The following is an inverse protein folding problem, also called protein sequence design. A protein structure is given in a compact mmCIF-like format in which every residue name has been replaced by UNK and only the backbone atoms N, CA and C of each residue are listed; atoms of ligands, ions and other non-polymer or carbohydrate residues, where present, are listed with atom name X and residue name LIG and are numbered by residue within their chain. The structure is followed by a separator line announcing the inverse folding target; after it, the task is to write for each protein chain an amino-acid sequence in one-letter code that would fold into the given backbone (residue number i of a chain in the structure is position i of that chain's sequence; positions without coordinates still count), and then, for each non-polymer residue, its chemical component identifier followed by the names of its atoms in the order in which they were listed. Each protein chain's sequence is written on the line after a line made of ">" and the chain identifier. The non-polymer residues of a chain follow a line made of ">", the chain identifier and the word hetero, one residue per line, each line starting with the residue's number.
data_IF_174334592995
#
_entry.id   IF_174334592995
#
_cell.length_a   1.000
_cell.length_b   1.000
_cell.length_c   1.000
_cell.angle_alpha   90.00
_cell.angle_beta   90.00
_cell.angle_gamma   90.00
#
_symmetry.space_group_name_H-M   'P 1'
#
loop_
_entity.id
_entity.type
_entity.pdbx_description
1 polymer ?
#
# COMPACT_ATOMS: atom_id res chain seq x y z
N UNK A 1 17.49 43.00 -10.70
CA UNK A 1 16.69 42.47 -10.35
C UNK A 1 16.52 41.41 -8.84
N UNK A 2 16.23 41.77 -8.05
CA UNK A 2 16.30 40.52 -6.94
C UNK A 2 15.40 39.46 -7.44
N UNK A 3 15.82 38.51 -7.44
CA UNK A 3 15.03 37.04 -7.60
C UNK A 3 14.07 37.20 -6.61
N UNK A 4 12.54 36.68 -6.74
CA UNK A 4 11.89 36.69 -5.88
C UNK A 4 11.86 35.30 -5.13
N UNK A 5 12.15 34.55 -4.17
CA UNK A 5 11.85 33.41 -3.53
C UNK A 5 10.16 33.35 -3.09
N UNK A 6 9.55 32.46 -3.72
CA UNK A 6 8.15 32.88 -2.63
C UNK A 6 8.56 32.82 -1.19
N UNK A 7 7.69 33.50 -0.52
CA UNK A 7 7.76 32.58 1.11
C UNK A 7 7.53 31.26 1.47
N UNK A 8 8.61 30.62 1.87
CA UNK A 8 8.35 29.15 2.77
C UNK A 8 6.72 29.64 3.54
N UNK A 9 5.81 28.40 3.12
CA UNK A 9 4.53 28.90 3.85
C UNK A 9 4.60 28.73 5.14
N UNK A 10 4.01 28.87 6.12
CA UNK A 10 4.16 29.22 7.28
C UNK A 10 3.77 27.58 7.90
N UNK A 11 4.62 26.74 8.73
CA UNK A 11 3.96 25.50 8.77
C UNK A 11 2.84 25.38 9.66
N UNK A 12 1.89 24.98 9.23
CA UNK A 12 0.45 25.08 10.46
C UNK A 12 1.08 24.11 12.13
N UNK A 13 0.45 24.99 12.81
CA UNK A 13 0.39 24.37 14.31
C UNK A 13 0.02 22.73 14.41
N UNK A 14 0.10 22.16 13.65
CA UNK A 14 -0.03 20.87 13.46
C UNK A 14 1.04 20.11 13.26
N UNK A 15 2.20 20.65 12.38
CA UNK A 15 3.21 20.17 12.36
C UNK A 15 4.53 20.51 13.82
N UNK A 16 3.97 20.99 14.80
CA UNK A 16 4.76 21.37 15.92
C UNK A 16 4.33 19.71 16.88
N UNK A 17 3.11 19.77 16.55
CA UNK A 17 2.55 18.64 17.86
C UNK A 17 3.02 17.43 16.91
N UNK A 18 3.07 17.34 15.80
CA UNK A 18 2.98 15.64 14.96
C UNK A 18 5.02 15.89 15.28
N UNK A 19 5.72 16.61 15.33
CA UNK A 19 7.22 16.72 15.13
C UNK A 19 7.53 16.04 17.48
N UNK A 20 6.20 17.12 17.87
CA UNK A 20 6.47 16.58 19.49
C UNK A 20 6.63 15.12 19.77
N UNK A 21 4.99 14.57 18.71
CA UNK A 21 5.15 13.16 18.95
C UNK A 21 6.02 12.03 18.47
N UNK A 22 6.89 12.42 17.78
CA UNK A 22 8.17 11.78 17.08
C UNK A 22 9.48 11.96 17.82
N UNK A 23 9.46 12.69 18.42
CA UNK A 23 10.44 13.58 19.16
C UNK A 23 10.63 14.38 18.34
N UNK A 24 10.97 16.19 18.80
CA UNK A 24 11.24 17.20 18.34
C UNK A 24 12.15 17.07 17.64
N UNK A 25 13.60 16.77 17.99
CA UNK A 25 14.68 16.82 16.88
C UNK A 25 14.61 15.93 15.80
N UNK A 26 14.08 14.79 16.04
CA UNK A 26 13.73 13.40 14.93
C UNK A 26 13.38 14.35 13.52
N UNK A 27 14.28 13.76 12.56
CA UNK A 27 13.50 14.49 11.44
C UNK A 27 11.99 13.48 10.57
N UNK A 28 11.40 13.59 10.29
CA UNK A 28 10.25 12.89 9.67
C UNK A 28 10.82 11.54 8.66
N UNK A 29 10.53 10.46 8.76
CA UNK A 29 10.61 9.50 8.04
C UNK A 29 9.92 10.03 6.63
N UNK A 30 10.48 9.98 5.73
CA UNK A 30 9.57 9.54 4.36
C UNK A 30 8.79 9.03 4.23
N UNK A 31 7.46 9.17 3.30
CA UNK A 31 6.20 8.49 3.06
C UNK A 31 6.81 7.58 1.59
N UNK A 32 6.96 6.24 1.60
CA UNK A 32 7.23 5.60 0.39
C UNK A 32 6.01 5.15 -0.20
N UNK A 33 5.67 4.66 -1.55
CA UNK A 33 4.50 3.94 -1.88
C UNK A 33 3.93 3.08 -1.24
N UNK A 34 4.85 2.26 -0.39
CA UNK A 34 4.35 1.35 0.44
C UNK A 34 3.94 1.69 1.29
N UNK A 35 4.07 2.43 2.01
CA UNK A 35 3.85 3.36 3.43
C UNK A 35 2.15 3.62 2.78
N UNK A 36 2.13 4.32 1.61
CA UNK A 36 0.48 4.91 1.32
C UNK A 36 0.01 3.72 0.96
N UNK A 37 0.43 3.20 0.12
CA UNK A 37 -0.82 1.73 -0.35
C UNK A 37 -1.02 0.70 0.85
N UNK A 38 -0.56 0.79 2.08
CA UNK A 38 -0.58 -0.24 3.23
C UNK A 38 -1.52 1.15 4.06
N UNK A 39 -1.22 2.07 4.23
CA UNK A 39 -2.61 3.37 4.47
C UNK A 39 -3.54 2.80 4.11
N UNK A 40 -3.92 2.82 2.56
CA UNK A 40 -5.19 2.52 1.84
C UNK A 40 -5.54 0.86 1.72
N UNK A 41 -4.58 0.06 2.35
CA UNK A 41 -5.20 -1.03 2.66
C UNK A 41 -5.81 -1.53 4.01
N UNK A 42 -5.47 -0.56 4.97
CA UNK A 42 -6.44 -0.34 6.69
C UNK A 42 -6.74 0.91 6.88
N UNK A 43 -7.54 1.41 6.26
CA UNK A 43 -8.05 3.04 6.53
C UNK A 43 -8.87 3.35 7.86
N UNK A 44 -8.99 2.25 8.47
CA UNK A 44 -9.26 2.18 10.12
C UNK A 44 -8.39 2.57 10.60
N UNK A 45 -6.87 2.66 10.60
CA UNK A 45 -6.46 2.48 11.84
C UNK A 45 -6.10 3.51 11.94
N UNK A 46 -6.52 4.28 13.21
CA UNK A 46 -6.05 5.32 14.04
C UNK A 46 -4.60 5.36 14.30
N UNK A 47 -4.10 4.62 14.48
CA UNK A 47 -2.33 4.14 15.27
C UNK A 47 -1.64 4.20 14.23
N UNK A 48 -1.85 3.46 12.88
CA UNK A 48 -0.94 3.64 11.49
C UNK A 48 -1.21 5.28 11.32
N UNK A 49 -2.51 5.64 10.95
CA UNK A 49 -2.32 6.99 10.54
C UNK A 49 -1.83 7.88 11.08
N UNK A 50 -1.61 7.99 12.43
CA UNK A 50 -0.99 8.96 13.14
C UNK A 50 0.71 8.68 13.22
N UNK A 51 1.16 7.21 13.22
CA UNK A 51 2.35 7.19 13.27
C UNK A 51 3.28 7.00 11.92
N UNK A 52 1.94 7.18 10.48
CA UNK A 52 2.61 7.49 9.30
C UNK A 52 2.75 8.87 9.17
N UNK A 53 1.49 9.67 9.86
CA UNK A 53 1.75 11.35 9.51
C UNK A 53 2.94 12.38 10.36
N UNK A 54 2.88 11.52 11.48
CA UNK A 54 3.68 11.67 12.30
C UNK A 54 5.24 11.56 11.83
N UNK A 55 5.24 10.61 10.67
CA UNK A 55 6.75 10.48 10.26
C UNK A 55 7.78 9.15 10.99
N UNK A 56 7.02 8.67 11.98
CA UNK A 56 7.73 7.37 13.10
C UNK A 56 8.22 6.43 12.21
N UNK A 57 9.68 6.18 12.50
CA UNK A 57 9.97 4.77 11.83
C UNK A 57 9.33 3.45 13.04
N UNK A 58 8.14 3.24 11.93
CA UNK A 58 7.21 1.77 12.88
C UNK A 58 8.55 0.86 13.31
N UNK A 59 9.32 0.63 11.84
CA UNK A 59 9.88 -0.25 12.22
C UNK A 59 11.42 -0.59 13.51
N UNK A 60 11.82 1.18 13.42
CA UNK A 60 12.32 0.72 15.34
C UNK A 60 11.80 0.84 16.15
N UNK A 61 10.59 1.66 15.62
CA UNK A 61 9.31 0.98 16.97
C UNK A 61 9.28 -0.11 17.34
N UNK A 62 8.60 -0.76 16.28
CA UNK A 62 8.29 -2.14 16.39
C UNK A 62 9.34 -3.19 17.36
N UNK A 63 11.10 -3.07 16.77
CA UNK A 63 12.46 -3.64 17.30
C UNK A 63 12.11 -2.89 18.97
N UNK A 64 12.12 -1.61 19.21
CA UNK A 64 11.87 -1.43 20.33
C UNK A 64 10.55 -1.48 21.32
N UNK A 65 9.24 -2.10 20.86
CA UNK A 65 8.80 -2.81 21.46
C UNK A 65 8.65 -4.47 21.80
N UNK A 66 10.04 -4.93 21.39
CA UNK A 66 10.08 -6.30 21.29
C UNK A 66 9.67 -7.17 20.24
N UNK A 67 8.49 -6.37 19.49
CA UNK A 67 7.69 -6.94 18.40
C UNK A 67 8.86 -7.15 16.61
N UNK A 68 9.59 -7.25 16.35
CA UNK A 68 10.32 -6.79 15.28
C UNK A 68 9.25 -7.61 14.01
N UNK A 69 9.64 -6.61 13.16
CA UNK A 69 8.49 -7.25 11.46
C UNK A 69 9.65 -8.15 10.87
N UNK A 70 9.37 -9.48 10.29
CA UNK A 70 10.30 -10.06 9.44
C UNK A 70 10.37 -9.12 8.26
N UNK A 71 9.73 -7.82 7.71
CA UNK A 71 10.16 -7.66 6.03
C UNK A 71 11.16 -7.92 5.93
N UNK A 72 11.32 -8.71 4.77
CA UNK A 72 12.49 -8.17 3.52
C UNK A 72 13.68 -9.13 4.14
N UNK A 73 13.57 -10.55 4.95
CA UNK A 73 14.88 -11.43 5.32
C UNK A 73 15.22 -12.33 4.44
N UNK A 74 14.53 -12.43 3.02
CA UNK A 74 15.15 -13.39 1.91
C UNK A 74 16.24 -12.73 0.91
N UNK A 75 17.65 -12.35 1.30
CA UNK A 75 18.43 -12.14 0.19
C UNK A 75 18.40 -12.96 -1.28
N UNK A 76 18.26 -14.47 -0.81
CA UNK A 76 18.19 -14.67 -2.37
C UNK A 76 16.51 -14.48 -3.39
N UNK A 77 15.85 -14.24 -2.64
CA UNK A 77 14.14 -13.81 -3.22
C UNK A 77 14.38 -12.33 -3.71
N UNK A 78 15.55 -11.38 -2.75
CA UNK A 78 15.69 -10.03 -3.53
C UNK A 78 16.72 -10.10 -4.74
N UNK A 79 17.67 -10.93 -4.81
CA UNK A 79 19.06 -10.97 -5.84
C UNK A 79 17.81 -11.60 -7.31
N UNK A 80 17.21 -12.89 -7.35
CA UNK A 80 16.14 -13.19 -7.82
C UNK A 80 15.05 -11.72 -8.43
N UNK A 81 14.65 -11.03 -7.31
CA UNK A 81 13.85 -9.84 -8.14
C UNK A 81 14.64 -9.38 -8.52
N UNK A 82 15.35 -8.52 -8.30
CA UNK A 82 16.54 -7.61 -9.07
C UNK A 82 16.97 -8.04 -10.65
N UNK A 83 17.18 -9.45 -10.91
CA UNK A 83 17.73 -10.04 -11.44
C UNK A 83 16.78 -10.25 -12.72
N UNK A 84 15.48 -10.43 -12.42
CA UNK A 84 13.89 -10.79 -13.03
C UNK A 84 13.57 -9.14 -14.12
N UNK A 85 13.87 -8.22 -12.56
CA UNK A 85 13.80 -6.86 -13.39
C UNK A 85 14.36 -6.24 -13.99
N UNK A 86 15.73 -6.69 -13.83
CA UNK A 86 16.49 -6.12 -14.78
C UNK A 86 16.78 -6.47 -16.53
N UNK A 87 16.12 -7.89 -16.45
CA UNK A 87 15.90 -8.54 -17.82
C UNK A 87 14.56 -7.77 -18.14
N UNK A 88 13.76 -7.68 -17.32
CA UNK A 88 12.72 -7.12 -18.09
C UNK A 88 13.01 -5.44 -18.62
N UNK A 89 13.41 -4.45 -17.99
CA UNK A 89 14.37 -3.64 -18.35
C UNK A 89 15.24 -3.39 -19.32
N UNK A 90 15.88 -4.71 -19.84
CA UNK A 90 16.68 -4.48 -20.78
C UNK A 90 16.61 -4.20 -22.50
N UNK A 91 17.99 -3.54 -23.17
CA UNK A 91 17.47 -3.21 -23.68
C UNK A 91 16.26 -1.98 -24.27
N UNK A 92 16.64 -1.26 -23.55
CA UNK A 92 15.84 0.17 -23.25
C UNK A 92 13.90 -0.07 -23.50
N UNK A 93 14.07 -1.56 -22.30
CA UNK A 93 12.28 -2.32 -21.99
C UNK A 93 11.68 -2.59 -23.42
N UNK A 94 12.76 -3.05 -24.29
CA UNK A 94 11.89 -3.95 -25.30
C UNK A 94 11.22 -5.13 -25.29
N UNK A 95 11.35 -5.78 -24.05
CA UNK A 95 10.21 -6.65 -24.09
C UNK A 95 9.15 -6.30 -23.02
N UNK A 96 9.31 -5.61 -22.32
CA UNK A 96 8.07 -4.50 -21.94
C UNK A 96 7.11 -3.66 -22.68
N UNK A 97 7.88 -2.97 -23.96
CA UNK A 97 6.82 -2.13 -24.89
C UNK A 97 6.16 -3.58 -25.47
N UNK A 98 6.55 -4.57 -25.89
CA UNK A 98 5.84 -6.25 -26.28
C UNK A 98 4.99 -6.02 -25.41
N UNK A 99 4.90 -6.28 -24.32
CA UNK A 99 4.21 -6.54 -23.34
C UNK A 99 3.04 -5.89 -22.70
N UNK A 100 3.39 -4.16 -23.44
CA UNK A 100 2.42 -3.04 -23.32
C UNK A 100 1.62 -2.75 -24.57
N UNK A 101 2.21 -3.28 -25.50
CA UNK A 101 1.61 -3.15 -26.69
C UNK A 101 0.36 -4.08 -26.52
N UNK A 102 0.54 -5.42 -26.29
CA UNK A 102 -0.04 -6.48 -26.34
C UNK A 102 -1.33 -6.42 -25.24
N UNK A 103 -1.20 -6.36 -24.16
CA UNK A 103 -1.50 -5.97 -23.55
C UNK A 103 -2.75 -4.70 -23.46
N UNK A 104 -2.65 -3.74 -23.62
CA UNK A 104 -3.14 -1.98 -23.37
C UNK A 104 -3.36 -1.58 -24.76
N UNK A 105 -2.87 -1.66 -25.78
CA UNK A 105 -2.82 -1.41 -27.01
C UNK A 105 -1.95 -0.52 -27.05
N UNK A 106 -2.41 1.28 -27.75
CA UNK A 106 -1.48 2.91 -27.47
C UNK A 106 -0.94 3.12 -28.88
N UNK A 107 -0.87 2.47 -29.84
CA UNK A 107 -0.41 2.80 -31.14
C UNK A 107 0.44 1.23 -32.01
N UNK A 108 1.09 1.78 -32.84
CA UNK A 108 1.74 0.48 -33.79
C UNK A 108 2.94 -0.17 -32.97
N UNK A 109 2.93 -1.60 -33.32
CA UNK A 109 3.79 -2.72 -32.37
C UNK A 109 4.82 -1.89 -32.28
N UNK A 110 5.71 -1.96 -31.06
CA UNK A 110 7.28 -1.27 -30.79
C UNK A 110 8.05 -1.94 -31.53
N UNK A 111 8.88 -0.42 -32.49
CA UNK A 111 10.25 -1.47 -33.29
C UNK A 111 11.33 -1.64 -31.95
N UNK A 112 11.67 -2.71 -31.86
CA UNK A 112 13.00 -2.30 -30.97
C UNK A 112 14.18 -1.71 -31.14
N UNK A 113 14.40 -1.40 -30.55
CA UNK A 113 15.77 -0.46 -30.03
C UNK A 113 15.08 1.13 -31.30
N UNK A 114 14.35 1.58 -31.51
CA UNK A 114 13.52 2.88 -31.75
C UNK A 114 12.89 3.77 -30.58
N UNK A 115 12.12 2.66 -29.27
CA UNK A 115 11.91 3.38 -28.59
C UNK A 115 12.95 4.63 -27.54
N UNK A 116 12.22 5.62 -26.93
CA UNK A 116 12.97 6.78 -26.91
C UNK A 116 13.34 6.25 -25.06
N UNK A 117 14.39 6.15 -24.54
CA UNK A 117 14.95 5.87 -23.61
C UNK A 117 15.37 7.51 -22.51
N UNK A 118 14.72 8.46 -21.91
CA UNK A 118 15.58 9.63 -21.65
C UNK A 118 16.25 9.39 -20.28
N UNK A 119 17.45 9.72 -20.37
CA UNK A 119 17.77 10.33 -18.92
C UNK A 119 17.07 10.70 -17.82
N UNK A 120 17.12 10.02 -16.62
CA UNK A 120 16.37 10.99 -15.68
C UNK A 120 17.33 10.79 -14.34
N UNK A 121 18.51 10.86 -14.36
CA UNK A 121 19.34 11.10 -13.53
C UNK A 121 19.28 13.21 -13.30
N UNK A 122 19.63 13.33 -11.71
CA UNK A 122 19.84 14.64 -11.25
C UNK A 122 20.09 14.28 -10.12
N UNK A 123 20.41 15.52 -9.26
CA UNK A 123 20.45 15.64 -7.87
C UNK A 123 19.95 15.63 -7.12
N UNK A 124 19.37 14.51 -6.32
CA UNK A 124 18.63 14.31 -4.82
C UNK A 124 17.02 14.19 -5.74
N UNK A 125 16.23 13.72 -4.93
CA UNK A 125 14.70 13.70 -5.26
C UNK A 125 13.85 14.81 -6.04
N UNK A 126 14.33 16.01 -5.31
CA UNK A 126 13.75 17.12 -6.06
C UNK A 126 14.11 17.29 -7.64
N UNK A 127 15.45 17.38 -7.55
CA UNK A 127 15.68 17.20 -9.58
C UNK A 127 15.57 16.22 -10.11
N UNK A 128 15.59 15.03 -9.18
CA UNK A 128 15.41 13.93 -10.47
C UNK A 128 13.59 14.12 -10.64
N UNK A 129 13.09 14.50 -9.80
CA UNK A 129 11.66 15.19 -9.70
C UNK A 129 11.34 15.84 -11.08
N UNK A 130 12.09 16.87 -10.66
CA UNK A 130 11.97 17.61 -11.91
C UNK A 130 12.47 17.63 -13.45
N UNK A 131 13.32 16.73 -13.60
CA UNK A 131 13.83 15.97 -14.88
C UNK A 131 12.60 14.75 -15.62
N UNK A 132 12.09 14.37 -14.02
CA UNK A 132 11.22 13.53 -14.85
C UNK A 132 10.25 13.78 -15.25
N UNK A 133 9.62 15.05 -14.73
CA UNK A 133 8.01 16.02 -15.23
C UNK A 133 8.77 16.48 -16.66
N UNK A 134 9.92 16.84 -16.75
CA UNK A 134 10.40 17.30 -18.20
C UNK A 134 10.36 16.32 -19.26
N UNK A 135 10.99 15.20 -19.07
CA UNK A 135 11.20 14.35 -19.57
C UNK A 135 9.63 13.53 -20.12
N UNK A 136 8.45 13.44 -19.46
CA UNK A 136 7.35 13.23 -19.96
C UNK A 136 6.52 14.32 -21.03
N UNK A 137 7.01 15.27 -20.68
CA UNK A 137 6.61 16.26 -21.25
C UNK A 137 7.33 16.31 -22.77
N UNK A 138 8.34 16.13 -22.71
CA UNK A 138 9.21 15.89 -23.99
C UNK A 138 8.49 15.03 -25.24
N UNK A 139 8.21 13.23 -24.70
CA UNK A 139 8.07 12.15 -24.55
C UNK A 139 6.70 12.44 -25.19
N UNK A 140 5.46 13.06 -25.01
CA UNK A 140 3.90 13.39 -24.84
C UNK A 140 4.39 14.36 -26.40
N UNK A 141 4.78 15.01 -26.80
CA UNK A 141 5.35 16.07 -28.03
C UNK A 141 6.34 15.14 -28.64
N UNK A 142 6.63 14.37 -28.48
CA UNK A 142 6.98 13.40 -29.54
C UNK A 142 6.19 12.09 -29.74
N UNK A 143 5.55 11.33 -29.07
CA UNK A 143 4.08 10.97 -29.18
C UNK A 143 3.25 11.62 -30.16
N UNK A 144 2.86 13.01 -29.93
CA UNK A 144 2.23 13.71 -31.12
C UNK A 144 2.79 14.00 -32.45
N UNK A 145 4.01 14.04 -32.49
CA UNK A 145 4.61 14.28 -33.67
C UNK A 145 5.21 13.18 -34.43
N UNK A 146 5.60 12.40 -34.16
CA UNK A 146 6.13 11.03 -34.44
C UNK A 146 5.15 9.54 -34.24
N UNK A 147 4.35 9.66 -32.95
CA UNK A 147 4.14 8.25 -32.35
C UNK A 147 5.11 7.61 -32.02
N UNK A 148 6.14 8.14 -31.05
CA UNK A 148 7.15 7.39 -30.83
C UNK A 148 7.04 6.80 -29.11
N UNK A 149 6.89 5.85 -28.89
CA UNK A 149 7.75 5.03 -27.80
C UNK A 149 8.39 5.46 -27.01
N UNK A 150 7.84 5.67 -25.47
CA UNK A 150 8.85 6.46 -24.80
C UNK A 150 9.00 6.12 -23.56
N UNK A 151 9.82 4.96 -22.91
CA UNK A 151 10.37 4.11 -21.94
C UNK A 151 10.89 5.05 -20.41
N UNK A 152 10.34 5.59 -19.58
CA UNK A 152 10.96 5.60 -18.24
C UNK A 152 11.21 4.99 -17.34
N UNK A 153 12.26 4.34 -17.01
CA UNK A 153 12.83 3.62 -16.54
C UNK A 153 12.94 4.05 -14.66
N UNK A 154 12.38 4.09 -14.07
CA UNK A 154 12.55 4.55 -12.54
C UNK A 154 12.08 5.90 -12.64
N UNK A 155 11.15 6.60 -13.22
CA UNK A 155 11.04 7.72 -12.91
C UNK A 155 10.86 8.05 -11.52
N UNK A 156 11.05 9.06 -11.18
CA UNK A 156 10.82 9.83 -9.66
C UNK A 156 9.84 10.91 -10.01
N UNK A 157 8.27 10.15 -8.62
CA UNK A 157 7.06 11.33 -9.17
C UNK A 157 7.07 11.83 -7.48
N UNK A 158 6.62 12.75 -7.62
CA UNK A 158 6.32 13.34 -6.31
C UNK A 158 4.88 13.67 -5.62
N UNK A 159 4.30 13.21 -4.76
CA UNK A 159 3.17 13.20 -4.15
C UNK A 159 3.41 14.33 -2.87
N UNK A 160 2.36 14.90 -2.69
CA UNK A 160 1.86 16.01 -1.30
C UNK A 160 1.60 15.23 -0.22
N UNK A 161 2.03 15.25 0.90
CA UNK A 161 1.17 13.98 1.70
C UNK A 161 0.80 14.76 3.18
N UNK A 162 -0.01 15.59 3.50
CA UNK A 162 -0.22 16.35 4.72
C UNK A 162 0.83 17.21 4.69
N UNK A 163 1.35 17.87 3.36
CA UNK A 163 2.20 18.98 3.39
C UNK A 163 3.58 18.82 3.30
N UNK A 164 3.76 17.22 3.63
CA UNK A 164 5.44 16.68 3.27
C UNK A 164 5.30 16.06 1.68
N UNK A 165 6.71 16.53 0.93
CA UNK A 165 6.84 15.54 -0.43
C UNK A 165 7.42 13.84 -0.22
N UNK A 166 6.30 13.46 -0.60
CA UNK A 166 6.37 11.65 -0.76
C UNK A 166 6.78 11.71 -2.07
N UNK A 167 8.55 11.19 -2.60
CA UNK A 167 9.13 11.06 -3.58
C UNK A 167 9.02 9.46 -3.86
N UNK A 168 8.48 9.17 -5.01
CA UNK A 168 7.63 7.74 -5.54
C UNK A 168 8.34 7.23 -6.75
N UNK A 169 9.23 6.06 -6.80
CA UNK A 169 9.65 5.41 -7.56
C UNK A 169 9.23 4.26 -8.36
N UNK A 170 7.64 4.68 -9.03
CA UNK A 170 7.50 3.29 -9.64
C UNK A 170 8.70 2.07 -10.80
N UNK A 171 8.58 1.30 -10.97
CA UNK A 171 9.14 0.54 -11.65
C UNK A 171 9.62 0.45 -13.48
N UNK A 172 8.54 1.00 -13.75
CA UNK A 172 8.70 2.02 -15.41
C UNK A 172 7.17 3.22 -15.59
N UNK A 173 7.19 3.94 -16.58
CA UNK A 173 5.93 4.63 -17.06
C UNK A 173 6.34 4.32 -18.58
N UNK A 174 5.38 4.16 -19.41
CA UNK A 174 5.09 3.99 -20.60
C UNK A 174 4.44 5.45 -21.28
N UNK A 175 4.77 6.24 -22.01
CA UNK A 175 4.07 6.87 -22.72
C UNK A 175 4.23 6.46 -23.83
N UNK A 176 3.00 6.29 -24.47
CA UNK A 176 1.89 5.88 -25.85
C UNK A 176 2.51 6.54 -27.04
N UNK A 177 2.51 5.75 -28.16
CA UNK A 177 2.38 6.61 -29.60
C UNK A 177 0.63 7.56 -29.72
N UNK A 178 -0.15 6.88 -28.83
CA UNK A 178 -1.65 7.95 -28.24
C UNK A 178 -1.38 8.96 -27.68
N UNK A 179 -0.26 9.47 -27.15
CA UNK A 179 -0.21 10.35 -26.06
C UNK A 179 -0.47 10.09 -24.84
N UNK A 180 -1.14 8.58 -24.40
CA UNK A 180 -1.73 8.42 -23.12
C UNK A 180 -0.50 8.22 -22.38
N UNK A 181 -0.56 7.82 -21.35
CA UNK A 181 0.53 7.38 -20.03
C UNK A 181 0.15 6.18 -19.34
N UNK A 182 0.77 5.24 -18.97
CA UNK A 182 0.77 4.15 -18.47
C UNK A 182 1.80 3.71 -17.32
N UNK A 183 1.63 3.56 -15.82
CA UNK A 183 2.27 2.90 -14.98
C UNK A 183 2.59 0.89 -15.09
N UNK A 184 3.78 1.00 -14.83
CA UNK A 184 4.06 -0.36 -15.19
C UNK A 184 4.98 -0.64 -13.77
N UNK A 185 4.44 -2.55 -13.19
CA UNK A 185 4.85 -2.67 -12.14
C UNK A 185 5.47 -3.95 -12.28
N UNK A 186 6.66 -4.12 -12.05
CA UNK A 186 7.38 -5.12 -11.94
C UNK A 186 7.62 -6.11 -10.58
N UNK A 187 7.29 -6.87 -10.19
CA UNK A 187 7.31 -8.14 -9.28
C UNK A 187 7.79 -9.39 -9.52
N UNK A 188 8.04 -9.93 -8.52
CA UNK A 188 9.15 -11.30 -8.45
C UNK A 188 8.43 -12.73 -8.12
N UNK A 189 6.68 -12.31 -7.78
CA UNK A 189 5.90 -13.56 -8.06
C UNK A 189 5.45 -13.96 -8.58
N UNK A 190 4.96 -15.26 -8.95
CA UNK A 190 5.09 -16.04 -10.66
C UNK A 190 3.86 -15.92 -10.65
N UNK A 191 3.44 -15.88 -11.93
CA UNK A 191 1.79 -15.98 -12.70
C UNK A 191 2.44 -17.22 -12.84
N UNK A 192 1.43 -18.08 -12.22
CA UNK A 192 0.47 -19.63 -12.85
C UNK A 192 -0.32 -19.36 -13.68
N UNK A 193 0.15 -19.98 -15.10
CA UNK A 193 -1.32 -20.41 -15.67
C UNK A 193 -2.18 -19.14 -16.21
N UNK A 194 -1.42 -17.98 -16.64
CA UNK A 194 -2.06 -16.44 -16.38
C UNK A 194 -2.88 -15.94 -15.38
N UNK A 195 -2.66 -16.62 -14.53
CA UNK A 195 -2.95 -15.94 -12.73
C UNK A 195 -2.07 -15.43 -11.85
N UNK A 196 -1.93 -14.89 -10.55
CA UNK A 196 -1.13 -14.48 -9.86
C UNK A 196 -2.22 -14.69 -8.51
N UNK A 197 -1.37 -14.96 -7.70
CA UNK A 197 -2.21 -14.69 -6.10
C UNK A 197 -2.88 -13.44 -6.34
N UNK A 198 -4.18 -13.48 -5.97
CA UNK A 198 -5.08 -12.31 -5.53
C UNK A 198 -4.57 -11.41 -4.41
N UNK A 199 -3.97 -12.17 -3.46
CA UNK A 199 -3.31 -10.90 -2.48
C UNK A 199 -2.34 -9.87 -2.83
N UNK A 200 -1.81 -10.62 -3.35
CA UNK A 200 -0.51 -10.09 -4.62
C UNK A 200 -0.44 -9.20 -5.63
N UNK A 201 -1.58 -9.37 -6.06
CA UNK A 201 -2.05 -8.46 -7.51
C UNK A 201 -2.71 -7.10 -6.26
N UNK A 202 -3.86 -7.81 -5.62
CA UNK A 202 -4.09 -6.46 -4.86
C UNK A 202 -3.21 -5.58 -4.37
N UNK A 203 -2.31 -6.03 -3.65
CA UNK A 203 -0.83 -5.32 -3.34
C UNK A 203 -0.33 -4.29 -4.12
N UNK A 204 -0.02 -5.26 -5.39
CA UNK A 204 0.84 -4.67 -6.76
C UNK A 204 -0.11 -3.11 -6.79
N UNK A 205 -1.69 -3.40 -6.94
CA UNK A 205 -3.10 -2.44 -7.33
C UNK A 205 -2.98 -1.51 -6.51
N UNK A 206 -2.67 -1.57 -4.99
CA UNK A 206 -2.45 -0.37 -4.17
C UNK A 206 -1.03 0.36 -4.42
N UNK A 207 0.23 0.03 -4.91
CA UNK A 207 1.12 0.76 -5.01
C UNK A 207 0.89 1.17 -6.08
N UNK A 208 0.58 0.66 -7.22
CA UNK A 208 0.49 1.22 -8.87
C UNK A 208 -0.77 2.57 -8.77
N UNK A 209 -1.66 2.17 -7.49
CA UNK A 209 -2.01 3.22 -7.64
C UNK A 209 -2.00 4.50 -7.15
N UNK A 210 -0.99 4.46 -6.36
CA UNK A 210 -0.25 5.66 -5.50
C UNK A 210 0.65 6.54 -6.98
N UNK A 211 1.09 5.50 -7.79
CA UNK A 211 2.00 6.03 -8.75
C UNK A 211 1.15 6.77 -9.60
N UNK A 212 -0.10 5.95 -10.33
CA UNK A 212 -1.18 6.89 -11.06
C UNK A 212 -1.63 8.34 -10.25
N UNK A 213 -1.76 8.45 -9.05
CA UNK A 213 -2.32 9.45 -9.01
C UNK A 213 -1.23 10.30 -8.68
N UNK A 214 0.35 10.13 -8.48
CA UNK A 214 1.34 11.23 -8.19
C UNK A 214 1.80 11.79 -9.97
N UNK A 215 1.20 10.47 -10.96
CA UNK A 215 1.42 10.77 -12.33
C UNK A 215 0.06 11.40 -12.99
N UNK A 216 -1.25 11.55 -12.74
CA UNK A 216 -2.00 12.20 -13.07
C UNK A 216 -1.76 14.00 -12.57
N UNK A 217 -1.22 14.03 -11.20
CA UNK A 217 -0.91 15.43 -10.74
C UNK A 217 0.14 15.98 -11.52
N UNK A 218 1.32 15.25 -12.20
CA UNK A 218 2.18 15.49 -13.47
C UNK A 218 1.27 15.85 -14.48
N UNK A 219 0.85 15.22 -14.73
CA UNK A 219 0.01 15.18 -16.61
C UNK A 219 -0.80 16.44 -15.96
N UNK A 220 -1.60 17.02 -15.20
CA UNK A 220 -2.35 18.26 -14.77
C UNK A 220 -1.91 19.52 -14.78
N UNK A 221 -0.39 19.50 -15.15
CA UNK A 221 0.63 20.77 -15.53
C UNK A 221 0.55 20.86 -16.59
N UNK A 222 0.00 20.74 -17.37
CA UNK A 222 0.57 20.19 -19.01
C UNK A 222 -0.84 20.73 -19.83
N UNK A 223 -1.15 21.49 -21.26
CA UNK A 223 -2.21 21.60 -21.71
C UNK A 223 -1.64 21.19 -23.20
N UNK A 224 -2.69 20.25 -23.63
CA UNK A 224 -3.98 19.42 -23.31
C UNK A 224 -3.08 18.99 -22.17
N UNK A 225 -3.86 18.26 -21.00
CA UNK A 225 -3.03 17.32 -19.83
C UNK A 225 -3.07 15.68 -20.71
N UNK A 226 -2.47 15.20 -20.97
CA UNK A 226 -2.29 13.73 -20.97
C UNK A 226 -3.34 12.88 -20.20
N UNK A 227 -3.80 11.69 -21.32
CA UNK A 227 -4.58 10.66 -20.07
C UNK A 227 -3.61 9.88 -19.13
N UNK A 228 -3.58 9.81 -18.05
CA UNK A 228 -2.94 8.57 -17.06
C UNK A 228 -4.15 7.66 -17.31
N UNK A 229 -3.70 6.62 -17.85
CA UNK A 229 -4.71 5.13 -17.66
C UNK A 229 -4.85 4.71 -16.30
N UNK A 230 -6.19 4.63 -16.16
CA UNK A 230 -6.40 3.56 -15.02
C UNK A 230 -6.19 1.96 -14.34
N UNK A 231 -5.46 1.59 -16.01
CA UNK A 231 -5.51 0.03 -16.15
C UNK A 231 -3.33 -0.10 -15.93
N UNK A 232 -3.00 -0.59 -15.24
CA UNK A 232 -1.23 -0.60 -15.21
C UNK A 232 -1.63 -1.73 -15.77
N UNK A 233 0.05 -2.00 -16.00
CA UNK A 233 0.91 -3.05 -16.62
C UNK A 233 1.48 -4.03 -15.13
N UNK A 234 0.73 -4.81 -14.44
CA UNK A 234 1.54 -5.95 -13.39
C UNK A 234 2.72 -6.92 -14.45
N UNK A 235 3.77 -6.65 -14.35
CA UNK A 235 4.95 -7.67 -14.92
C UNK A 235 5.00 -8.80 -14.13
N UNK A 236 5.20 -10.26 -14.61
CA UNK A 236 5.90 -11.14 -13.48
C UNK A 236 6.44 -12.04 -14.12
N UNK A 237 7.10 -12.92 -13.67
CA UNK A 237 7.68 -14.14 -13.92
C UNK A 237 6.58 -14.90 -14.56
N UNK A 238 6.43 -15.60 -15.78
CA UNK A 238 5.64 -16.69 -16.21
C UNK A 238 5.90 -18.14 -15.81
N UNK A 239 5.01 -19.01 -14.86
CA UNK A 239 4.97 -20.06 -14.57
C UNK A 239 5.95 -20.00 -13.26
N UNK A 240 6.96 -21.18 -13.97
CA UNK A 240 8.04 -21.20 -13.21
C UNK A 240 9.73 -20.53 -13.83
N UNK A 241 9.56 -19.71 -14.33
CA UNK A 241 10.82 -19.81 -15.88
C UNK A 241 10.76 -18.43 -15.31
N UNK A 242 11.76 -17.32 -15.60
CA UNK A 242 12.40 -15.85 -15.83
C UNK A 242 11.60 -15.18 -17.07
N UNK A 243 10.70 -16.14 -17.65
CA UNK A 243 10.34 -15.45 -18.88
C UNK A 243 9.02 -14.10 -18.15
N UNK A 244 9.08 -12.98 -18.96
CA UNK A 244 8.46 -12.07 -17.94
C UNK A 244 6.79 -12.49 -19.16
N UNK A 245 5.68 -12.12 -18.03
CA UNK A 245 4.34 -12.40 -18.52
C UNK A 245 3.67 -11.19 -17.84
N UNK A 246 2.53 -10.46 -18.42
CA UNK A 246 1.79 -9.25 -18.19
C UNK A 246 0.48 -9.30 -17.98
N UNK A 247 -0.05 -8.87 -16.91
CA UNK A 247 -1.39 -8.56 -16.95
C UNK A 247 -2.38 -7.14 -17.04
N UNK A 248 -2.72 -6.71 -16.97
CA UNK A 248 -3.57 -5.10 -17.58
C UNK A 248 -4.41 -5.45 -16.11
N UNK A 249 -3.86 -4.53 -15.09
CA UNK A 249 -4.95 -4.46 -13.81
C UNK A 249 -5.44 -3.21 -13.98
N UNK A 250 -6.81 -2.96 -13.53
CA UNK A 250 -7.81 -1.42 -13.09
C UNK A 250 -7.82 -1.12 -12.06
N UNK A 251 -7.08 0.30 -11.54
CA UNK A 251 -6.76 0.08 -9.93
C UNK A 251 -7.51 1.69 -9.55
N UNK A 252 -8.86 1.86 -10.39
CA UNK A 252 -10.03 2.57 -10.27
C UNK A 252 -10.24 2.70 -8.49
N UNK A 253 -10.28 1.54 -8.39
CA UNK A 253 -10.54 0.95 -6.77
C UNK A 253 -9.83 1.66 -5.68
N UNK A 254 -8.81 1.46 -6.14
CA UNK A 254 -7.58 1.42 -5.38
C UNK A 254 -7.61 2.95 -5.12
N UNK A 255 -7.67 3.68 -6.49
CA UNK A 255 -7.27 4.87 -6.83
C UNK A 255 -8.42 5.94 -5.99
N UNK A 256 -9.61 5.32 -5.81
CA UNK A 256 -10.67 6.26 -5.05
C UNK A 256 -10.33 5.97 -3.36
N UNK A 257 -9.96 4.66 -2.98
CA UNK A 257 -9.74 4.30 -1.38
C UNK A 257 -8.17 5.31 -1.13
N UNK A 258 -6.95 5.00 -1.95
CA UNK A 258 -6.04 6.18 -1.95
C UNK A 258 -6.06 7.79 -1.91
N UNK A 259 -6.94 8.23 -2.57
CA UNK A 259 -7.49 9.77 -2.64
C UNK A 259 -8.25 10.27 -1.53
N UNK A 260 -9.41 9.34 -1.03
CA UNK A 260 -9.43 9.35 0.25
C UNK A 260 -8.98 9.56 1.60
N UNK A 261 -7.90 8.69 1.51
CA UNK A 261 -6.91 8.45 2.38
C UNK A 261 -6.43 9.44 2.87
N UNK A 262 -5.72 10.23 2.02
CA UNK A 262 -4.95 11.39 1.65
C UNK A 262 -5.82 12.65 2.16
N UNK A 263 -6.99 12.39 1.79
CA UNK A 263 -7.40 13.81 2.39
C UNK A 263 -7.79 13.97 3.36
N UNK A 264 -7.63 12.00 4.37
CA UNK A 264 -8.48 11.67 5.73
C UNK A 264 -6.78 12.40 6.44
N UNK A 265 -5.58 12.58 6.04
CA UNK A 265 -4.29 12.44 6.90
C UNK A 265 -4.30 14.29 6.90
N UNK A 266 -5.29 14.64 6.45
CA UNK A 266 -5.41 16.39 6.75
C UNK A 266 -5.85 16.58 7.88
N UNK A 267 -6.38 15.60 8.67
CA UNK A 267 -7.01 15.54 9.81
C UNK A 267 -6.77 14.57 11.14
N UNK A 268 -5.47 14.61 10.68
CA UNK A 268 -4.28 13.45 12.03
C UNK A 268 -4.71 14.22 13.54
N UNK A 269 -4.55 15.43 13.46
CA UNK A 269 -5.01 16.70 14.28
C UNK A 269 -5.67 16.49 15.12
N UNK A 270 -7.20 15.72 14.55
CA UNK A 270 -7.91 14.87 15.57
C UNK A 270 -7.74 13.66 16.42
N UNK A 271 -6.81 12.79 15.81
CA UNK A 271 -5.93 12.11 16.75
C UNK A 271 -5.18 12.31 17.19
N UNK A 272 -3.83 12.94 17.42
CA UNK A 272 -3.28 13.58 18.13
C UNK A 272 -3.74 14.39 19.57
N UNK A 273 -4.81 15.45 19.23
CA UNK A 273 -5.94 16.27 20.29
C UNK A 273 -6.56 15.18 21.11
N UNK A 274 -6.77 13.65 20.64
CA UNK A 274 -7.53 12.57 21.59
C UNK A 274 -6.22 11.82 22.61
N UNK A 275 -4.84 12.64 22.29
CA UNK A 275 -3.74 11.39 23.15
C UNK A 275 -3.84 12.50 24.55
N UNK A 276 -3.13 11.32 25.71
CA UNK A 276 -2.74 11.76 26.61
C UNK A 276 -1.42 13.56 26.55
N UNK A 277 -1.67 14.31 27.28
CA UNK A 277 -0.35 15.17 27.48
C UNK A 277 1.07 14.15 27.09
N UNK A 278 2.15 14.87 26.48
CA UNK A 278 3.08 14.51 26.65
C UNK A 278 3.61 13.02 26.19
N UNK A 279 2.70 12.20 25.51
CA UNK A 279 2.67 11.20 24.39
C UNK A 279 3.74 11.32 23.56
N UNK A 280 4.59 10.67 22.92
CA UNK A 280 5.81 10.80 22.31
C UNK A 280 6.31 9.32 22.46
N UNK A 281 7.06 8.99 20.92
CA UNK A 281 7.31 7.73 20.12
C UNK A 281 8.81 7.23 19.94
N UNK A 282 9.38 8.95 20.64
CA UNK A 282 11.07 8.30 20.66
C UNK A 282 11.26 7.01 21.22
N UNK A 283 11.78 5.99 19.96
CA UNK A 283 12.32 4.78 20.73
C UNK A 283 13.70 4.84 21.49
N UNK A 284 14.26 5.82 22.18
CA UNK A 284 15.56 6.01 23.10
C UNK A 284 14.44 6.00 24.65
N UNK A 285 13.20 6.14 24.66
CA UNK A 285 12.00 6.23 26.13
C UNK A 285 11.90 4.40 26.54
N UNK A 286 12.32 4.35 27.82
CA UNK A 286 11.54 3.14 28.30
C UNK A 286 10.31 2.28 27.62
N UNK A 287 10.83 0.95 27.33
CA UNK A 287 10.04 0.28 26.69
C UNK A 287 8.92 0.29 27.15
N UNK A 288 8.66 -0.15 28.63
CA UNK A 288 7.04 0.47 29.52
C UNK A 288 6.74 1.59 28.60
N UNK A 289 6.97 3.08 28.60
CA UNK A 289 6.57 4.65 28.59
C UNK A 289 6.46 4.44 27.07
N UNK A 290 6.51 3.81 26.66
CA UNK A 290 6.68 3.39 24.91
C UNK A 290 5.31 2.32 24.29
N UNK A 291 5.96 1.52 25.22
CA UNK A 291 4.55 0.38 24.89
C UNK A 291 2.89 1.50 25.39
N UNK A 292 3.09 2.09 26.33
CA UNK A 292 1.87 2.84 26.53
C UNK A 292 1.51 3.91 25.71
N UNK A 293 2.12 4.86 25.76
CA UNK A 293 2.12 5.56 24.28
C UNK A 293 2.01 5.18 22.89
N UNK A 294 2.08 4.01 22.44
CA UNK A 294 2.28 3.60 20.98
C UNK A 294 0.31 2.48 21.53
N UNK A 295 0.07 2.40 22.56
CA UNK A 295 -1.23 1.68 23.01
C UNK A 295 -2.12 2.62 23.19
N UNK A 296 -2.13 3.81 23.65
CA UNK A 296 -2.90 5.36 23.47
C UNK A 296 -3.59 6.01 22.16
N UNK A 297 -2.92 5.36 21.45
CA UNK A 297 -3.85 5.00 20.03
C UNK A 297 -4.33 4.31 19.59
N UNK A 298 -5.36 3.92 19.10
CA UNK A 298 -6.28 2.75 19.18
C UNK A 298 -5.71 2.37 17.66
N UNK A 299 -5.44 0.85 17.50
CA UNK A 299 -5.23 0.25 16.23
C UNK A 299 -6.36 -0.49 15.79
N UNK A 300 -6.50 -0.74 14.69
CA UNK A 300 -7.56 -1.54 13.74
C UNK A 300 -6.70 -2.82 13.48
N UNK A 301 -6.18 -3.42 14.59
CA UNK A 301 -5.79 -5.32 13.49
C UNK A 301 -6.57 -5.69 12.61
N UNK A 302 -5.85 -6.36 11.61
CA UNK A 302 -6.51 -7.62 10.67
C UNK A 302 -4.98 -8.47 10.27
N UNK A 303 -5.40 -9.54 9.84
CA UNK A 303 -4.10 -10.31 9.19
C UNK A 303 -3.72 -9.85 8.19
N UNK A 304 -4.12 -8.78 7.50
CA UNK A 304 -3.34 -8.90 6.21
C UNK A 304 -2.44 -7.41 6.64
N UNK A 305 -2.51 -6.94 7.78
CA UNK A 305 -1.68 -5.96 8.27
C UNK A 305 0.24 -7.08 8.33
N UNK A 306 -0.13 -7.97 8.44
CA UNK A 306 1.05 -8.40 8.38
C UNK A 306 1.72 -8.54 7.53
N UNK A 307 1.38 -8.48 6.13
CA UNK A 307 2.01 -8.19 5.30
C UNK A 307 2.73 -6.61 4.55
N UNK A 308 1.65 -5.58 5.20
CA UNK A 308 1.69 -4.25 5.40
C UNK A 308 2.30 -3.56 5.73
N UNK A 309 2.77 -3.54 7.23
CA UNK A 309 2.84 -3.06 8.40
C UNK A 309 3.83 -3.20 9.31
N UNK A 310 4.64 -2.60 10.00
CA UNK A 310 5.76 -2.96 10.58
C UNK A 310 5.68 -3.34 12.17
N UNK A 311 4.57 -2.75 12.62
CA UNK A 311 3.69 -2.92 13.89
C UNK A 311 2.60 -3.94 13.80
N UNK A 312 2.63 -4.93 12.80
CA UNK A 312 1.55 -5.79 12.86
C UNK A 312 1.69 -7.03 13.68
N UNK A 313 2.86 -7.45 13.97
CA UNK A 313 3.14 -8.32 15.57
C UNK A 313 2.34 -7.83 16.93
N UNK A 314 2.96 -6.84 17.00
CA UNK A 314 2.77 -6.10 17.65
C UNK A 314 1.50 -6.03 18.24
N UNK A 315 0.61 -5.57 17.49
CA UNK A 315 -0.89 -5.23 16.65
C UNK A 315 -1.78 -6.65 17.04
N UNK A 316 -0.94 -8.10 16.66
CA UNK A 316 -1.17 -9.04 16.39
C UNK A 316 -1.43 -9.98 17.85
N UNK A 317 -0.87 -9.66 18.81
CA UNK A 317 -0.91 -10.02 19.90
C UNK A 317 -1.11 -9.40 20.96
N UNK A 318 -1.43 -7.59 20.62
CA UNK A 318 -2.80 -7.44 21.49
C UNK A 318 -4.11 -7.76 21.06
N UNK A 319 -4.19 -7.77 19.83
CA UNK A 319 -5.59 -8.20 19.64
C UNK A 319 -6.19 -10.25 19.87
N UNK A 320 -5.02 -10.53 20.13
CA UNK A 320 -4.98 -11.84 20.81
C UNK A 320 -5.37 -11.92 22.04
N UNK A 321 -5.08 -10.95 22.89
CA UNK A 321 -4.58 -11.04 24.44
C UNK A 321 -6.08 -10.33 25.15
N UNK A 322 -6.75 -9.64 24.07
CA UNK A 322 -7.80 -9.25 24.19
C UNK A 322 -8.83 -9.65 23.81
N UNK A 323 -8.66 -10.85 23.41
CA UNK A 323 -9.84 -11.96 22.50
C UNK A 323 -10.72 -11.05 21.72
N UNK A 324 -9.89 -10.05 20.18
CA UNK A 324 -10.21 -9.44 19.67
C UNK A 324 -10.35 -9.85 18.46
N UNK A 325 -11.99 -10.16 17.71
CA UNK A 325 -12.33 -10.66 16.91
C UNK A 325 -11.24 -10.36 15.68
N UNK A 326 -11.39 -9.30 15.57
CA UNK A 326 -10.33 -8.83 14.87
C UNK A 326 -8.97 -9.70 13.91
N UNK A 327 -8.56 -10.06 14.53
CA UNK A 327 -7.70 -11.40 14.55
C UNK A 327 -8.07 -11.81 13.76
N UNK A 328 -9.21 -12.52 13.77
CA UNK A 328 -10.16 -13.43 12.55
C UNK A 328 -10.25 -12.73 10.78
N UNK A 329 -9.72 -11.98 11.08
CA UNK A 329 -10.04 -11.51 9.33
C UNK A 329 -11.53 -10.38 9.39
N UNK A 330 -11.27 -9.60 7.96
CA UNK A 330 -12.12 -8.58 7.68
C UNK A 330 -13.48 -9.40 7.14
N UNK A 331 -13.57 -10.02 6.27
CA UNK A 331 -15.00 -10.85 6.57
C UNK A 331 -15.90 -11.33 7.58
N UNK A 332 -14.50 -12.03 8.28
CA UNK A 332 -15.86 -12.77 9.70
C UNK A 332 -16.02 -11.57 10.63
N UNK A 333 -14.91 -10.39 10.72
CA UNK A 333 -15.63 -9.23 11.72
C UNK A 333 -16.62 -8.77 11.05
N UNK A 334 -16.71 -8.48 9.62
CA UNK A 334 -17.83 -7.41 9.06
C UNK A 334 -19.50 -8.57 9.21
N UNK A 335 -19.25 -9.70 9.46
CA UNK A 335 -20.85 -10.84 9.61
C UNK A 335 -20.58 -10.97 11.58
N UNK A 336 -19.95 -10.77 12.28
CA UNK A 336 -20.28 -10.53 13.57
C UNK A 336 -20.90 -9.09 14.37
N UNK A 337 -20.63 -8.23 12.81
CA UNK A 337 -21.72 -6.67 13.40
C UNK A 337 -21.13 -6.11 14.69
N UNK A 338 -21.91 -5.97 15.70
CA UNK A 338 -21.28 -5.24 17.02
C UNK A 338 -20.22 -5.92 18.08
N UNK A 339 -20.36 -7.49 17.65
CA UNK A 339 -19.72 -8.26 18.58
C UNK A 339 -18.06 -8.02 18.55
N UNK A 340 -17.78 -7.79 18.89
CA UNK A 340 -16.02 -7.35 19.13
C UNK A 340 -14.95 -8.26 20.01
N UNK A 341 -15.54 -9.36 20.19
CA UNK A 341 -14.70 -10.60 21.02
C UNK A 341 -14.98 -11.59 21.06
N UNK A 342 -14.20 -12.79 21.10
CA UNK A 342 -14.49 -14.32 20.96
C UNK A 342 -15.57 -14.46 22.47
N UNK A 343 -15.47 -13.69 23.61
CA UNK A 343 -16.26 -14.06 24.39
C UNK A 343 -17.24 -13.84 24.53
N UNK A 344 -17.32 -12.57 23.76
CA UNK A 344 -18.79 -12.05 22.90
C UNK A 344 -20.13 -12.73 22.39
N UNK A 345 -19.05 -13.54 20.98
CA UNK A 345 -19.01 -14.43 20.06
C UNK A 345 -19.64 -15.60 20.90
N UNK A 346 -19.42 -16.06 21.50
CA UNK A 346 -19.27 -17.04 22.23
C UNK A 346 -20.69 -17.08 22.93
N UNK A 347 -20.63 -16.61 24.05
CA UNK A 347 -21.78 -15.85 25.06
C UNK A 347 -23.20 -15.97 24.00
N UNK A 348 -22.98 -15.29 22.88
CA UNK A 348 -24.00 -14.87 21.62
C UNK A 348 -24.61 -15.88 21.23
N UNK A 349 -23.44 -17.09 21.09
CA UNK A 349 -23.97 -18.18 19.98
C UNK A 349 -25.04 -19.55 20.84
N UNK A 350 -24.46 -19.33 22.57
CA UNK A 350 -24.64 -20.20 23.29
C UNK A 350 -26.24 -19.80 23.86
N UNK A 351 -26.75 -18.29 23.37
CA UNK A 351 -27.95 -17.96 24.19
C UNK A 351 -27.76 -16.92 25.32
N UNK A 352 -26.53 -16.95 26.22
CA UNK A 352 -26.15 -15.93 27.03
C UNK A 352 -26.26 -14.79 27.24
N UNK A 353 -26.39 -14.28 26.06
CA UNK A 353 -26.30 -12.82 25.48
C UNK A 353 -26.86 -12.61 24.70
N UNK A 354 -26.30 -11.47 23.68
CA UNK A 354 -27.30 -10.68 22.31
C UNK A 354 -28.47 -10.61 22.01
N UNK A 355 -28.97 -9.77 21.34
CA UNK A 355 -30.22 -9.65 20.87
C UNK A 355 -30.67 -10.79 19.90
N UNK A 356 -31.99 -11.40 19.95
CA UNK A 356 -32.13 -12.56 19.30
C UNK A 356 -32.56 -11.96 17.82
N UNK A 357 -32.90 -10.61 17.84
CA UNK A 357 -33.36 -10.25 16.62
C UNK A 357 -32.15 -9.54 15.77
N UNK A 358 -30.86 -9.59 16.40
CA UNK A 358 -29.76 -9.44 15.61
C UNK A 358 -29.39 -10.56 14.64
N UNK A 359 -29.53 -10.33 13.14
CA UNK A 359 -29.29 -10.78 12.55
C UNK A 359 -27.73 -12.10 12.65
N UNK A 360 -27.12 -11.26 13.28
CA UNK A 360 -25.43 -12.03 13.36
C UNK A 360 -25.64 -12.70 14.88
N UNK A 361 -26.51 -12.67 15.55
CA UNK A 361 -26.66 -13.18 16.92
C UNK A 361 -27.56 -14.67 16.36
N UNK A 362 -28.57 -14.47 15.66
CA UNK A 362 -29.15 -15.39 14.92
C UNK A 362 -28.54 -16.62 14.07
N UNK A 363 -27.66 -15.90 13.33
CA UNK A 363 -26.80 -16.79 12.89
C UNK A 363 -26.16 -17.68 13.55
N UNK A 364 -25.30 -16.74 14.59
CA UNK A 364 -24.33 -17.57 15.22
C UNK A 364 -25.10 -18.73 16.51
N UNK A 365 -26.38 -18.30 16.74
CA UNK A 365 -27.02 -19.53 17.58
C UNK A 365 -27.47 -20.94 16.79
N UNK A 366 -27.49 -20.37 15.44
CA UNK A 366 -28.08 -21.50 14.00
C UNK A 366 -26.47 -22.57 14.29
N UNK A 367 -25.63 -21.67 14.10
CA UNK A 367 -24.29 -22.50 13.53
C UNK A 367 -23.74 -23.12 15.26
N UNK A 368 -23.77 -22.81 16.07
CA UNK A 368 -23.52 -23.25 17.56
C UNK A 368 -24.56 -24.94 17.46
N UNK A 369 -26.28 -24.77 17.24
CA UNK A 369 -26.74 -25.88 17.16
C UNK A 369 -26.72 -26.90 16.40
N UNK A 370 -26.02 -26.15 14.95
CA UNK A 370 -25.61 -27.00 13.80
C UNK A 370 -24.62 -28.36 14.10
N UNK A 371 -22.98 -27.10 14.57
CA UNK A 371 -21.69 -27.62 15.29
C UNK A 371 -22.47 -28.89 16.62
N UNK A 372 -23.13 -28.81 17.60
CA UNK A 372 -23.87 -29.37 18.10
C UNK A 372 -24.49 -30.68 18.41
N UNK A 373 -25.43 -30.67 16.80
CA UNK A 373 -25.94 -31.65 16.27
C UNK A 373 -24.80 -32.58 15.73
N UNK A 374 -23.58 -32.00 14.77
CA UNK A 374 -22.77 -32.71 13.97
C UNK A 374 -21.77 -33.45 15.51
N UNK A 375 -21.41 -32.63 16.15
CA UNK A 375 -20.63 -33.45 17.62
C UNK A 375 -21.58 -34.19 18.27
N UNK A 376 -22.49 -34.33 18.29
CA UNK A 376 -23.52 -35.35 19.33
C UNK A 376 -23.68 -36.71 18.14
N UNK A 377 -23.88 -36.58 16.07
CA UNK A 377 -24.17 -37.67 15.59
C UNK A 377 -22.53 -38.60 15.75
N UNK A 378 -21.39 -37.60 15.74
CA UNK A 378 -19.86 -38.58 16.05
C UNK A 378 -19.65 -39.46 17.27
N UNK A 379 -20.79 -39.41 18.50
CA UNK A 379 -20.53 -39.97 19.34
C UNK A 379 -21.34 -41.69 19.43
N UNK A 380 -22.22 -41.57 18.26
CA UNK A 380 -23.31 -42.73 18.77
C UNK A 380 -22.75 -43.70 17.36
N UNK A 381 -22.17 -43.33 16.41
CA UNK A 381 -21.26 -44.32 15.33
C UNK A 381 -19.96 -44.55 15.95
N UNK A 382 -19.45 -45.51 16.53
CA UNK A 382 -18.47 -46.47 17.26
C UNK A 382 -18.84 -47.66 16.86
N UNK A 383 -19.00 -48.55 15.95
CA UNK A 383 -19.51 -50.11 16.09
C UNK A 383 -18.51 -50.89 16.84
N UNK A 384 -18.59 -51.52 18.13
CA UNK A 384 -17.95 -52.47 18.34
C UNK A 384 -17.87 -53.48 17.79
N UNK A 385 -16.45 -53.47 16.98
CA UNK A 385 -16.37 -55.19 15.96
C UNK A 385 -16.22 -56.01 16.87
N UNK A 386 -16.61 -57.30 16.47
CA UNK A 386 -16.88 -58.50 17.60
C UNK A 386 -15.17 -59.04 17.13
#
# INVERSE_FOLDING_TARGET
>A
MPTGASPARAKPRVWGKLAELRGSDIPPRALDARALAALAANPGCRRRALLDGAGVDKARLADALGAPSGFGQSQFAFMRGNAFEAKVKADGGTELLRLVHERMGGGPEPVPGRARTPDLTAAGPEGRTARTALALREATAEAAASGAWTFLEHPMLALDVAGTPAFLEPDAVVVHPDGTWTVVEIKSFPMIDGSADAAKVGAAARQAAVYVLALERVAGHLDPAPEVRHRVLLVCPKDFSNLPAASAVDVRKQLSVTRRQLERLTRIEDIADALPEGTCFDVTLPADELTEAVESVPATYAPECLAACELAFHCRDRARDQGAVTSLGRGLRAELGGLTTVDEVLSAAHGHSGDPLDPAVAALRRAARLRGEALGARGEEAPSWP
#
